data_IF_591470668639
#
_entry.id   IF_591470668639
#
_cell.length_a   1.000
_cell.length_b   1.000
_cell.length_c   1.000
_cell.angle_alpha   90.00
_cell.angle_beta   90.00
_cell.angle_gamma   90.00
#
_symmetry.space_group_name_H-M   'P 1'
#
loop_
_entity.id
_entity.type
_entity.pdbx_description
1 polymer ?
#
# COMPACT_ATOMS: atom_id res chain seq x y z
N UNK A 1 12.11 2.92 9.92
CA UNK A 1 10.75 3.46 10.33
C UNK A 1 11.13 3.74 11.82
N UNK A 2 10.67 4.77 12.65
CA UNK A 2 10.62 4.84 14.20
C UNK A 2 9.23 4.12 14.24
N UNK A 3 9.84 3.16 15.93
CA UNK A 3 8.92 2.30 16.60
C UNK A 3 7.52 3.14 16.56
N UNK A 4 6.38 2.09 16.21
CA UNK A 4 5.28 3.14 16.84
C UNK A 4 4.54 3.63 15.52
N UNK A 5 5.10 4.39 14.45
CA UNK A 5 4.75 4.93 13.35
C UNK A 5 4.36 4.66 12.61
N UNK A 6 3.47 3.94 12.22
CA UNK A 6 2.32 3.52 10.54
C UNK A 6 2.22 4.05 9.52
N UNK A 7 1.72 5.47 10.32
CA UNK A 7 1.31 6.28 9.21
C UNK A 7 2.74 6.86 8.80
N UNK A 8 3.78 6.69 8.64
CA UNK A 8 5.39 6.63 8.51
C UNK A 8 5.52 5.45 7.45
N UNK A 9 4.95 4.49 7.36
CA UNK A 9 5.52 3.35 6.69
C UNK A 9 4.56 2.69 5.30
N UNK A 10 5.04 2.85 4.44
CA UNK A 10 4.54 3.38 2.94
C UNK A 10 3.78 1.87 3.11
N UNK A 11 4.05 0.71 3.51
CA UNK A 11 3.35 -0.64 3.02
C UNK A 11 2.30 -0.27 3.70
N UNK A 12 1.87 0.30 4.79
CA UNK A 12 0.76 0.19 5.84
C UNK A 12 -0.44 1.32 4.88
N UNK A 13 0.49 1.98 3.67
CA UNK A 13 -0.63 2.69 3.19
C UNK A 13 -1.21 1.89 1.82
N UNK A 14 -0.50 1.30 1.31
CA UNK A 14 -0.59 -0.20 0.08
C UNK A 14 -2.00 -1.47 0.83
N UNK A 15 -2.05 -1.36 2.13
CA UNK A 15 -2.56 -2.49 3.27
C UNK A 15 -4.07 -2.01 3.04
N UNK A 16 -3.86 -0.25 3.44
CA UNK A 16 -5.05 0.38 3.68
C UNK A 16 -6.34 0.29 2.13
N UNK A 17 -5.16 0.54 1.19
CA UNK A 17 -5.89 0.73 0.25
C UNK A 17 -6.49 -0.52 0.01
N UNK A 18 -5.23 -1.71 -0.34
CA UNK A 18 -5.95 -3.42 -0.59
C UNK A 18 -7.30 -2.96 0.72
N UNK A 19 -7.31 -3.26 1.21
CA UNK A 19 -8.59 -3.69 2.79
C UNK A 19 -9.99 -2.84 2.17
N UNK A 20 -9.54 -1.36 1.92
CA UNK A 20 -10.88 -0.84 1.14
C UNK A 20 -10.97 -1.07 -0.46
N UNK A 21 -10.36 -1.36 -0.66
CA UNK A 21 -10.91 -1.73 -2.43
C UNK A 21 -10.89 -3.36 -2.50
N UNK A 22 -10.01 -3.97 -2.26
CA UNK A 22 -10.26 -5.54 -2.39
C UNK A 22 -10.88 -6.52 -1.78
N UNK A 23 -10.71 -5.60 -0.28
CA UNK A 23 -11.71 -6.74 0.47
C UNK A 23 -13.08 -6.46 1.20
N UNK A 24 -13.55 -5.17 0.62
CA UNK A 24 -14.69 -4.52 1.10
C UNK A 24 -16.04 -6.00 1.31
N UNK A 25 -16.73 -5.68 2.41
CA UNK A 25 -17.69 -6.23 2.57
C UNK A 25 -18.14 -7.92 2.56
N UNK A 26 -16.93 -8.86 2.47
CA UNK A 26 -17.11 -10.28 1.77
C UNK A 26 -16.38 -11.10 2.87
N UNK A 27 -17.20 -12.17 3.31
CA UNK A 27 -16.64 -12.96 4.12
C UNK A 27 -16.02 -14.38 3.14
N UNK A 28 -14.75 -14.58 3.66
CA UNK A 28 -14.11 -15.78 2.14
C UNK A 28 -14.26 -16.66 3.60
N UNK A 29 -14.22 -17.81 2.63
CA UNK A 29 -14.50 -19.33 3.02
C UNK A 29 -13.28 -20.17 3.46
N UNK A 30 -11.88 -19.75 2.96
CA UNK A 30 -10.60 -20.07 2.81
C UNK A 30 -9.53 -19.16 3.11
N UNK A 31 -8.63 -19.78 3.41
CA UNK A 31 -7.17 -19.33 3.31
C UNK A 31 -6.68 -18.82 1.88
N UNK A 32 -7.07 -19.58 0.94
CA UNK A 32 -6.64 -19.50 -0.31
C UNK A 32 -7.27 -18.74 -0.64
N UNK A 33 -9.01 -18.62 -0.73
CA UNK A 33 -9.74 -17.26 -0.82
C UNK A 33 -8.68 -16.03 -1.00
N UNK A 34 -8.66 -15.98 0.36
CA UNK A 34 -7.65 -14.78 0.97
C UNK A 34 -6.70 -14.07 0.40
N UNK A 35 -5.44 -15.40 -0.48
CA UNK A 35 -4.29 -15.42 -1.10
C UNK A 35 -4.29 -14.68 -2.53
N UNK A 36 -5.83 -15.38 -3.41
CA UNK A 36 -6.21 -15.10 -4.51
C UNK A 36 -6.68 -13.45 -4.37
N UNK A 37 -7.45 -12.65 -3.89
CA UNK A 37 -7.99 -11.93 -3.81
C UNK A 37 -6.91 -10.82 -3.47
N UNK A 38 -6.18 -11.30 -2.58
CA UNK A 38 -4.86 -10.59 -2.36
C UNK A 38 -3.72 -10.08 -3.28
N UNK A 39 -3.65 -11.10 -4.08
CA UNK A 39 -2.19 -11.70 -4.83
C UNK A 39 -2.99 -10.45 -6.37
N UNK A 40 -4.61 -10.66 -6.98
CA UNK A 40 -4.99 -9.84 -7.77
C UNK A 40 -5.11 -8.44 -7.63
N UNK A 41 -4.97 -7.96 -5.63
CA UNK A 41 -5.47 -6.76 -5.74
C UNK A 41 -3.54 -5.85 -5.84
N UNK A 42 -2.53 -6.67 -5.27
CA UNK A 42 -1.41 -6.49 -5.56
C UNK A 42 -0.86 -6.60 -7.26
N UNK A 43 -1.68 -7.50 -8.09
CA UNK A 43 -1.29 -7.38 -9.06
C UNK A 43 -1.62 -6.08 -9.99
N UNK A 44 -3.13 -6.06 -9.85
CA UNK A 44 -3.82 -4.56 -9.77
C UNK A 44 -2.49 -3.50 -9.77
N UNK A 45 -2.42 -3.31 -8.57
CA UNK A 45 -1.21 -1.81 -7.95
C UNK A 45 -0.12 -1.88 -8.57
N UNK A 46 -0.17 -3.03 -8.42
CA UNK A 46 1.86 -3.52 -9.55
C UNK A 46 1.89 -2.68 -10.93
N UNK A 47 0.64 -2.34 -11.91
CA UNK A 47 0.50 -1.75 -12.82
C UNK A 47 0.08 -0.84 -13.20
N UNK A 48 -0.31 0.43 -11.67
CA UNK A 48 -0.85 1.16 -11.09
C UNK A 48 0.32 2.07 -10.87
N UNK A 49 1.56 2.54 -11.11
CA UNK A 49 2.53 3.28 -10.71
C UNK A 49 1.91 4.73 -10.25
N UNK A 50 1.26 5.31 -10.80
CA UNK A 50 0.84 6.67 -10.57
C UNK A 50 -0.25 6.70 -8.82
N UNK A 51 -1.00 5.57 -8.97
CA UNK A 51 -1.87 5.35 -7.38
C UNK A 51 -0.78 4.73 -6.35
N UNK A 52 0.01 4.08 -6.64
CA UNK A 52 1.50 4.08 -5.81
C UNK A 52 2.10 4.75 -4.97
N UNK A 53 2.45 5.70 -6.37
CA UNK A 53 2.57 6.95 -6.32
C UNK A 53 2.25 8.03 -5.05
N UNK A 54 1.32 8.28 -5.27
CA UNK A 54 0.36 9.00 -4.50
C UNK A 54 -0.38 8.75 -2.95
N UNK A 55 0.04 7.10 -2.96
CA UNK A 55 -0.38 7.05 -1.22
C UNK A 55 1.06 6.52 -0.62
N UNK A 56 2.76 6.85 -1.16
CA UNK A 56 3.76 6.32 -1.24
C UNK A 56 4.67 7.18 -0.72
N UNK A 57 4.20 8.35 -1.90
CA UNK A 57 4.79 9.59 -1.57
C UNK A 57 5.35 11.10 -0.57
N UNK A 58 5.57 10.45 0.00
CA UNK A 58 5.84 11.69 1.29
C UNK A 58 6.67 12.33 1.60
N UNK A 59 6.15 13.71 1.68
CA UNK A 59 6.73 14.77 1.35
C UNK A 59 8.44 14.83 2.10
N UNK A 60 8.52 14.12 2.92
CA UNK A 60 9.92 14.14 3.68
C UNK A 60 10.83 13.22 2.94
N UNK A 61 10.72 12.25 1.51
CA UNK A 61 11.21 11.74 0.43
C UNK A 61 11.70 12.98 -0.33
N UNK A 62 10.74 13.71 -0.37
CA UNK A 62 11.55 14.82 -1.51
C UNK A 62 12.36 15.48 -0.93
N UNK A 63 11.88 16.02 0.42
CA UNK A 63 13.27 16.78 0.86
C UNK A 63 14.46 16.36 1.21
N UNK A 64 14.68 14.95 1.59
CA UNK A 64 16.34 14.01 1.08
C UNK A 64 16.70 14.76 -0.22
N UNK A 65 16.17 15.14 -1.39
CA UNK A 65 16.66 14.69 -2.73
C UNK A 65 17.21 16.67 -2.97
N UNK A 66 16.79 17.16 -2.19
CA UNK A 66 17.01 18.64 -1.79
C UNK A 66 18.62 19.45 -0.74
N UNK A 67 18.67 18.03 -0.58
CA UNK A 67 19.89 18.28 0.50
C UNK A 67 21.27 17.85 -0.28
N UNK A 68 20.95 17.08 -1.35
CA UNK A 68 22.01 16.79 -2.19
C UNK A 68 22.40 17.43 -3.32
N UNK A 69 22.61 18.68 -3.01
CA UNK A 69 23.63 19.89 -3.93
C UNK A 69 24.63 20.26 -3.00
#
# INVERSE_FOLDING_TARGET
>A
LPPYSPELNPVEHVWEYLRENAFKNFSLNSLDEVVDILSDGLNFLSNQPEIVRSMTNFDWLNTLCLTCN
#
